data_IF_036641515674
#
_entry.id   IF_036641515674
#
_cell.length_a   1.000
_cell.length_b   1.000
_cell.length_c   1.000
_cell.angle_alpha   90.00
_cell.angle_beta   90.00
_cell.angle_gamma   90.00
#
_symmetry.space_group_name_H-M   'P 1'
#
loop_
_entity.id
_entity.type
_entity.pdbx_description
1 polymer ?
#
# COMPACT_ATOMS: atom_id res chain seq x y z
N UNK A 1 30.80 2.38 -5.79
CA UNK A 1 29.41 2.43 -5.45
C UNK A 1 29.05 1.16 -4.59
N UNK A 2 29.32 1.22 -3.01
CA UNK A 2 29.24 0.10 -2.39
C UNK A 2 27.64 -0.43 -2.61
N UNK A 3 27.52 -1.58 -3.37
CA UNK A 3 26.42 -2.19 -3.52
C UNK A 3 25.75 -3.12 -2.17
N UNK A 4 25.75 -2.74 -1.16
CA UNK A 4 24.96 -2.95 -0.11
C UNK A 4 23.28 -3.11 -0.24
N UNK A 5 23.55 -4.40 -0.56
CA UNK A 5 21.14 -4.61 -0.28
C UNK A 5 20.79 -3.56 0.63
N UNK A 6 20.19 -2.84 -0.08
CA UNK A 6 19.29 -1.74 0.62
C UNK A 6 18.17 -2.40 1.29
N UNK A 7 17.73 -3.68 1.39
CA UNK A 7 16.75 -4.41 2.20
C UNK A 7 17.18 -5.66 2.77
N UNK A 8 17.00 -6.18 3.82
CA UNK A 8 17.46 -7.02 4.65
C UNK A 8 16.24 -8.07 5.34
N UNK A 9 16.36 -9.04 6.08
CA UNK A 9 15.06 -9.43 6.38
C UNK A 9 14.63 -8.92 7.30
N UNK A 10 14.49 -7.43 8.37
CA UNK A 10 13.40 -7.26 8.45
C UNK A 10 12.91 -6.09 7.64
N UNK A 11 13.44 -5.56 6.53
CA UNK A 11 12.15 -4.76 5.78
C UNK A 11 10.91 -4.56 5.74
N UNK A 12 10.12 -3.92 6.30
CA UNK A 12 8.87 -3.89 6.12
C UNK A 12 8.64 -3.23 4.96
N UNK A 13 7.11 -4.54 4.51
CA UNK A 13 6.51 -3.92 3.09
C UNK A 13 5.15 -2.82 3.28
N UNK A 14 5.38 -1.57 2.84
CA UNK A 14 4.06 -0.89 2.48
C UNK A 14 3.66 -0.28 1.22
N UNK A 15 2.36 -0.13 0.65
CA UNK A 15 2.45 -0.03 -0.64
C UNK A 15 1.13 0.84 -1.19
N UNK A 16 0.94 0.43 -2.43
CA UNK A 16 0.06 1.33 -3.05
C UNK A 16 -0.91 -0.06 -3.37
N UNK A 17 -2.10 0.42 -3.30
CA UNK A 17 -3.34 -0.77 -4.34
C UNK A 17 -4.02 0.25 -5.57
N UNK A 18 -4.34 -0.23 -6.59
CA UNK A 18 -5.12 0.24 -7.51
C UNK A 18 -5.31 -0.79 -9.37
N UNK A 19 -5.66 0.37 -10.13
CA UNK A 19 -5.30 -0.65 -11.45
C UNK A 19 -5.97 0.68 -12.17
N UNK A 20 -5.17 1.15 -13.04
CA UNK A 20 -3.70 1.19 -13.62
C UNK A 20 -3.25 1.67 -12.36
N UNK A 21 -1.73 1.17 -11.86
CA UNK A 21 -0.88 1.51 -11.07
C UNK A 21 0.29 2.67 -10.90
N UNK A 22 0.43 1.95 -12.46
CA UNK A 22 2.25 2.26 -12.80
C UNK A 22 2.63 3.86 -12.88
N UNK A 23 1.54 4.21 -12.69
CA UNK A 23 2.00 6.05 -12.95
C UNK A 23 2.23 6.83 -11.71
N UNK A 24 1.88 5.92 -10.65
CA UNK A 24 2.07 6.83 -9.15
C UNK A 24 3.17 6.97 -8.77
N UNK A 25 3.36 8.27 -8.24
CA UNK A 25 4.81 8.80 -7.80
C UNK A 25 4.82 8.44 -6.37
N UNK A 26 3.67 7.62 -5.64
CA UNK A 26 4.10 7.67 -4.39
C UNK A 26 5.40 6.29 -3.71
N UNK A 27 5.39 5.46 -4.45
CA UNK A 27 6.62 4.89 -4.53
C UNK A 27 7.71 5.44 -4.54
N UNK A 28 7.88 6.60 -4.93
CA UNK A 28 9.04 7.66 -5.41
C UNK A 28 9.34 8.18 -4.05
N UNK A 29 8.06 9.12 -3.72
CA UNK A 29 7.92 9.94 -2.65
C UNK A 29 8.40 8.94 -1.05
N UNK A 30 7.50 7.76 -0.80
CA UNK A 30 8.00 7.34 0.50
C UNK A 30 9.29 6.65 0.56
N UNK A 31 9.49 5.82 -0.56
CA UNK A 31 11.04 5.59 -0.28
C UNK A 31 12.37 6.20 -0.25
N UNK A 32 12.49 7.27 -0.50
CA UNK A 32 13.14 8.87 -0.52
C UNK A 32 12.74 8.95 1.08
N UNK A 33 11.69 9.08 1.17
CA UNK A 33 11.12 9.29 2.66
C UNK A 33 11.54 8.31 3.59
N UNK A 34 11.52 7.13 3.46
CA UNK A 34 12.16 6.26 4.70
C UNK A 34 13.85 6.27 4.38
N UNK A 35 14.40 6.13 3.02
CA UNK A 35 15.82 6.47 3.55
C UNK A 35 16.37 7.80 3.95
N UNK A 36 15.75 8.81 4.06
CA UNK A 36 15.97 10.08 4.66
C UNK A 36 15.56 10.06 6.04
N UNK A 37 15.11 9.59 6.30
CA UNK A 37 14.17 9.05 8.03
C UNK A 37 15.19 7.96 8.72
N UNK A 38 15.51 6.79 7.94
CA UNK A 38 16.56 5.75 8.52
C UNK A 38 15.71 4.59 8.25
N UNK A 39 14.25 4.45 7.87
CA UNK A 39 13.15 3.72 8.05
C UNK A 39 13.70 2.43 7.31
N UNK A 40 13.96 1.18 8.03
CA UNK A 40 13.29 -0.03 7.57
C UNK A 40 11.95 -0.52 6.62
N UNK A 41 11.46 0.41 5.64
CA UNK A 41 10.83 0.11 5.03
C UNK A 41 10.66 0.24 3.34
N UNK A 42 10.09 -0.64 2.39
CA UNK A 42 9.93 -0.58 1.27
C UNK A 42 8.50 -0.29 1.15
N UNK A 43 8.31 0.69 0.21
CA UNK A 43 7.15 1.02 -0.57
C UNK A 43 6.90 0.41 -2.17
N UNK A 44 6.03 -0.19 -2.43
CA UNK A 44 5.40 -0.95 -3.57
C UNK A 44 4.18 -0.74 -4.12
N UNK A 45 4.18 -0.42 -5.99
CA UNK A 45 3.15 -0.50 -6.34
C UNK A 45 2.42 -2.02 -6.37
N UNK A 46 1.26 -1.75 -6.19
CA UNK A 46 0.80 -3.21 -6.43
C UNK A 46 -0.60 -2.74 -7.36
N UNK A 47 -0.49 -3.77 -8.68
CA UNK A 47 -1.19 -3.25 -9.75
C UNK A 47 -2.81 -4.54 -9.87
N UNK A 48 -3.63 -4.21 -8.62
CA UNK A 48 -4.67 -5.11 -8.53
C UNK A 48 -5.83 -4.72 -9.52
N UNK A 49 -6.23 -5.52 -9.94
CA UNK A 49 -7.60 -5.20 -10.57
C UNK A 49 -8.87 -5.60 -9.95
N UNK A 50 -9.80 -5.04 -10.08
CA UNK A 50 -11.17 -4.57 -9.36
C UNK A 50 -11.70 -6.47 -8.81
N UNK A 51 -11.10 -7.25 -10.01
CA UNK A 51 -11.84 -8.73 -9.58
C UNK A 51 -10.99 -9.60 -8.71
N UNK A 52 -9.82 -8.75 -8.04
CA UNK A 52 -8.75 -9.83 -7.63
C UNK A 52 -8.85 -8.71 -6.22
N UNK A 53 -9.60 -7.81 -6.10
CA UNK A 53 -9.36 -6.92 -4.81
C UNK A 53 -9.17 -7.70 -3.35
N UNK A 54 -10.21 -8.63 -3.18
CA UNK A 54 -10.52 -9.60 -2.04
C UNK A 54 -9.34 -10.43 -2.06
N UNK A 55 -8.88 -11.10 -3.16
CA UNK A 55 -7.86 -11.91 -2.89
C UNK A 55 -5.97 -11.02 -2.57
N UNK A 56 -6.10 -10.25 -3.44
CA UNK A 56 -5.09 -9.48 -2.59
C UNK A 56 -5.31 -8.73 -1.47
N UNK A 57 -6.21 -8.26 -0.90
CA UNK A 57 -6.13 -7.63 0.76
C UNK A 57 -6.12 -9.17 1.61
N UNK A 58 -6.48 -10.83 1.23
CA UNK A 58 -6.05 -11.65 1.86
C UNK A 58 -4.78 -11.87 1.56
N UNK A 59 -4.13 -11.61 0.52
CA UNK A 59 -2.82 -11.86 0.56
C UNK A 59 -1.51 -10.84 1.57
N UNK A 60 -1.94 -9.82 0.97
CA UNK A 60 -1.26 -8.29 1.90
C UNK A 60 -1.60 -8.80 3.79
N UNK A 61 -2.34 -9.34 4.45
CA UNK A 61 -2.79 -9.80 5.68
C UNK A 61 -1.35 -10.85 5.83
N UNK A 62 -1.93 -11.99 4.83
CA UNK A 62 -1.29 -13.26 4.92
C UNK A 62 0.58 -12.95 4.86
N UNK A 63 0.93 -12.09 4.14
CA UNK A 63 2.42 -12.00 3.77
C UNK A 63 2.82 -10.64 5.07
N UNK A 64 2.00 -10.35 6.10
CA UNK A 64 2.23 -9.09 6.79
C UNK A 64 2.50 -7.75 6.12
N UNK A 65 2.05 -7.55 4.94
CA UNK A 65 2.27 -6.25 4.57
C UNK A 65 1.87 -5.46 5.53
N UNK A 66 2.11 -4.33 5.96
CA UNK A 66 2.13 -3.45 6.84
C UNK A 66 1.07 -2.39 6.60
N UNK A 67 0.84 -2.16 5.74
CA UNK A 67 -0.08 -0.86 5.30
C UNK A 67 -0.04 -1.06 3.60
N UNK A 68 -0.87 -0.17 3.59
CA UNK A 68 -1.08 0.25 2.11
C UNK A 68 -1.91 1.21 1.39
N UNK A 69 -1.83 2.64 0.98
CA UNK A 69 -2.46 3.42 0.03
C UNK A 69 -3.59 2.38 -0.94
N UNK A 70 -4.62 3.63 -1.10
CA UNK A 70 -5.48 2.27 -2.03
C UNK A 70 -5.94 3.65 -2.83
N UNK A 71 -5.75 3.32 -4.23
CA UNK A 71 -5.94 4.77 -5.45
C UNK A 71 -7.54 3.89 -5.97
N UNK A 72 -7.66 4.69 -7.14
CA UNK A 72 -8.63 4.23 -8.19
C UNK A 72 -8.56 2.88 -8.68
N UNK A 73 -9.30 2.21 -8.72
CA UNK A 73 -10.58 2.40 -8.84
C UNK A 73 -11.69 1.96 -7.40
N UNK A 74 -10.10 1.62 -6.13
CA UNK A 74 -10.77 0.93 -5.37
C UNK A 74 -11.35 1.61 -4.13
N UNK A 75 -10.80 2.87 -3.72
CA UNK A 75 -11.22 3.72 -2.82
C UNK A 75 -12.65 3.47 -2.13
N UNK A 76 -13.79 3.28 -2.69
CA UNK A 76 -15.33 3.30 -2.67
C UNK A 76 -15.22 1.72 -2.21
N UNK A 77 -14.99 1.16 -2.76
CA UNK A 77 -15.25 -0.02 -2.56
C UNK A 77 -14.40 -0.88 -1.51
N UNK A 78 -13.25 -0.47 -1.28
CA UNK A 78 -12.42 -1.52 -0.22
C UNK A 78 -13.21 -1.67 1.15
N UNK A 79 -14.43 -0.25 1.97
CA UNK A 79 -14.75 -0.22 2.67
C UNK A 79 -15.50 -1.62 3.66
N UNK A 80 -16.23 -2.37 2.46
CA UNK A 80 -16.73 -3.65 2.72
C UNK A 80 -15.50 -4.67 2.83
N UNK A 81 -14.73 -4.76 3.04
CA UNK A 81 -13.63 -5.73 3.25
C UNK A 81 -12.49 -5.71 4.45
N UNK A 82 -13.01 -4.02 5.08
CA UNK A 82 -12.06 -3.82 6.40
C UNK A 82 -12.71 -4.01 7.38
N UNK A 83 -12.08 -4.17 8.56
CA UNK A 83 -12.36 -4.78 10.16
C UNK A 83 -13.32 -3.37 10.57
N UNK A 84 -12.23 -2.40 10.47
CA UNK A 84 -13.03 -1.06 10.89
C UNK A 84 -12.29 -0.03 10.05
N UNK A 85 -13.45 0.84 10.10
CA UNK A 85 -12.89 2.83 9.19
C UNK A 85 -13.32 3.37 9.84
N UNK A 86 -12.58 4.67 9.98
CA UNK A 86 -12.82 5.74 10.61
C UNK A 86 -14.12 6.42 10.35
N UNK A 87 -14.58 7.37 11.36
CA UNK A 87 -15.61 8.43 10.98
C UNK A 87 -15.45 8.83 10.14
N UNK A 88 -14.44 10.07 9.38
CA UNK A 88 -13.96 10.12 8.38
C UNK A 88 -14.28 9.53 7.25
N UNK A 89 -13.79 8.38 6.81
CA UNK A 89 -13.85 7.56 5.84
C UNK A 89 -15.32 6.91 5.25
N UNK A 90 -16.00 7.09 6.80
CA UNK A 90 -17.54 6.60 6.30
C UNK A 90 -18.69 7.54 6.25
N UNK A 91 -18.41 9.11 6.75
CA UNK A 91 -18.77 10.15 5.81
C UNK A 91 -18.44 10.39 4.39
N UNK A 92 -16.84 9.99 4.13
CA UNK A 92 -16.67 10.67 3.00
C UNK A 92 -17.50 9.37 2.16
N UNK A 93 -17.46 8.21 2.79
CA UNK A 93 -17.73 7.12 1.38
C UNK A 93 -16.58 6.38 0.81
N UNK A 94 -15.32 6.43 1.48
CA UNK A 94 -13.55 6.64 0.67
C UNK A 94 -12.41 6.24 1.43
N UNK A 95 -12.08 5.43 1.16
CA UNK A 95 -10.80 4.45 1.97
C UNK A 95 -9.48 5.18 1.10
N UNK A 96 -8.32 5.55 1.71
CA UNK A 96 -7.08 5.88 0.77
C UNK A 96 -6.30 5.49 1.71
N UNK A 97 -6.18 5.39 2.85
CA UNK A 97 -5.15 4.47 3.74
C UNK A 97 -6.09 3.79 5.09
#
# INVERSE_FOLDING_TARGET
>A
MNTENKFNHNTGIIGVIGHPIKHSFSPLMHNISFELLGLDYVYLPFDVPTSNLKAALKGMVALGIKGFNVTLPHKEKIGQFLNDISEEANVIGAVNT
#
